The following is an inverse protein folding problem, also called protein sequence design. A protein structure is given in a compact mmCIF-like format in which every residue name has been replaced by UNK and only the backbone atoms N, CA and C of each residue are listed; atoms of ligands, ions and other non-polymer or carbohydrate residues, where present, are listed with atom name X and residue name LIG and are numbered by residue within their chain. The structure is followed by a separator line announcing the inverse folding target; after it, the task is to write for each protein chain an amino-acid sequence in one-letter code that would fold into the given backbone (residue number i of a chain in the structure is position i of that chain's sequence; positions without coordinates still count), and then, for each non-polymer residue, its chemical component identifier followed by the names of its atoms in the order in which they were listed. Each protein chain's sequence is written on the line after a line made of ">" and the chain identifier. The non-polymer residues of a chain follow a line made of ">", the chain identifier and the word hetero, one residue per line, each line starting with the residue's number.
data_IF_171140248174
#
_entry.id   IF_171140248174
#
_cell.length_a   1.000
_cell.length_b   1.000
_cell.length_c   1.000
_cell.angle_alpha   90.00
_cell.angle_beta   90.00
_cell.angle_gamma   90.00
#
_symmetry.space_group_name_H-M   'P 1'
#
loop_
_entity.id
_entity.type
_entity.pdbx_description
1 polymer ?
#
# COMPACT_ATOMS: atom_id res chain seq x y z
N UNK A 1 -13.66 -19.37 -28.57
CA UNK A 1 -12.54 -19.47 -26.68
C UNK A 1 -10.92 -19.50 -26.61
N UNK A 2 -10.80 -20.37 -27.51
CA UNK A 2 -9.41 -20.73 -27.75
C UNK A 2 -8.23 -19.63 -28.49
N UNK A 3 -8.78 -19.10 -29.96
CA UNK A 3 -8.25 -17.50 -30.17
C UNK A 3 -8.02 -16.49 -29.22
N UNK A 4 -9.10 -16.34 -28.18
CA UNK A 4 -9.35 -15.09 -27.46
C UNK A 4 -8.31 -15.20 -26.40
N UNK A 5 -8.02 -16.65 -25.80
CA UNK A 5 -7.37 -16.95 -25.13
C UNK A 5 -5.85 -16.88 -25.54
N UNK A 6 -5.68 -17.28 -26.58
CA UNK A 6 -4.17 -16.95 -27.30
C UNK A 6 -3.65 -15.98 -27.39
N UNK A 7 -4.64 -14.83 -27.33
CA UNK A 7 -4.33 -13.57 -27.95
C UNK A 7 -4.27 -12.77 -26.90
N UNK A 8 -4.80 -12.83 -25.35
CA UNK A 8 -4.98 -12.58 -24.21
C UNK A 8 -3.25 -12.44 -24.01
N UNK A 9 -2.68 -14.36 -23.86
CA UNK A 9 -1.68 -14.54 -23.30
C UNK A 9 -0.68 -13.59 -24.28
N UNK A 10 -0.72 -13.16 -25.47
CA UNK A 10 -0.12 -12.40 -26.43
C UNK A 10 0.23 -11.03 -25.77
N UNK A 11 -0.80 -10.42 -25.60
CA UNK A 11 -1.40 -9.14 -24.89
C UNK A 11 -1.92 -8.46 -24.14
N UNK A 12 -0.74 -8.68 -23.20
CA UNK A 12 -1.51 -8.62 -21.19
C UNK A 12 -1.42 -7.22 -21.30
N UNK A 13 -0.95 -6.54 -21.82
CA UNK A 13 -1.52 -5.14 -21.86
C UNK A 13 -2.94 -4.33 -22.15
N UNK A 14 -3.48 -5.80 -22.85
CA UNK A 14 -5.22 -5.42 -22.82
C UNK A 14 -5.71 -5.20 -21.81
N UNK A 15 -5.19 -7.16 -20.75
CA UNK A 15 -5.47 -6.93 -19.42
C UNK A 15 -5.41 -5.86 -18.36
N UNK A 16 -4.22 -4.92 -18.49
CA UNK A 16 -4.42 -3.71 -17.57
C UNK A 16 -5.08 -2.88 -18.23
N UNK A 17 -5.08 -2.35 -19.68
CA UNK A 17 -6.09 -1.74 -20.03
C UNK A 17 -7.77 -2.04 -19.58
N UNK A 18 -7.87 -2.97 -19.71
CA UNK A 18 -9.30 -3.73 -19.28
C UNK A 18 -9.52 -3.52 -17.89
N UNK A 19 -8.86 -3.68 -16.99
CA UNK A 19 -8.46 -3.03 -15.58
C UNK A 19 -8.95 -1.43 -14.75
N UNK A 20 -7.96 -0.61 -16.23
CA UNK A 20 -7.69 0.65 -15.94
C UNK A 20 -8.97 1.34 -16.21
N UNK A 21 -9.80 1.05 -17.23
CA UNK A 21 -11.14 1.39 -17.68
C UNK A 21 -12.36 1.03 -16.89
N UNK A 22 -12.04 -0.18 -16.29
CA UNK A 22 -13.00 -0.75 -15.05
C UNK A 22 -12.32 -0.10 -13.94
N UNK A 23 -11.71 0.41 -13.50
CA UNK A 23 -11.89 1.28 -12.06
C UNK A 23 -11.30 2.55 -12.63
N UNK A 24 -11.10 3.54 -13.85
CA UNK A 24 -11.70 4.98 -13.78
C UNK A 24 -13.28 4.82 -13.45
N UNK A 25 -14.49 3.55 -14.89
CA UNK A 25 -15.50 3.69 -14.42
C UNK A 25 -16.19 3.34 -13.02
N UNK A 26 -15.40 2.97 -12.25
CA UNK A 26 -15.75 2.76 -10.93
C UNK A 26 -15.68 3.84 -10.06
N UNK A 27 -14.59 4.68 -10.75
CA UNK A 27 -14.24 5.89 -9.67
C UNK A 27 -15.09 7.34 -10.00
N UNK A 28 -15.09 7.40 -10.91
CA UNK A 28 -16.47 8.28 -11.72
C UNK A 28 -17.37 8.04 -11.55
N UNK A 29 -18.22 7.44 -10.97
CA UNK A 29 -19.01 6.81 -10.47
C UNK A 29 -19.65 7.24 -9.02
N UNK A 30 -18.72 7.12 -8.36
CA UNK A 30 -18.51 7.69 -6.84
C UNK A 30 -18.95 8.45 -6.25
N UNK A 31 -19.48 8.52 -4.75
CA UNK A 31 -19.85 10.21 -4.28
C UNK A 31 -18.65 10.45 -3.77
N UNK A 32 -17.69 11.54 -4.20
CA UNK A 32 -16.65 11.97 -3.14
C UNK A 32 -17.15 13.02 -2.18
N UNK A 33 -16.48 13.40 -1.30
CA UNK A 33 -16.56 14.11 0.12
C UNK A 33 -17.62 13.71 0.55
N UNK A 34 -16.88 12.44 1.35
CA UNK A 34 -18.34 11.50 2.31
C UNK A 34 -16.93 11.64 3.88
N UNK A 35 -17.68 11.63 5.24
CA UNK A 35 -17.13 11.19 5.89
C UNK A 35 -15.52 12.11 6.06
N UNK A 36 -14.58 11.26 6.17
CA UNK A 36 -13.15 11.60 6.47
C UNK A 36 -12.75 12.38 5.48
N UNK A 37 -12.70 12.76 4.65
CA UNK A 37 -12.65 13.33 3.03
C UNK A 37 -12.90 14.69 3.60
N UNK A 38 -14.28 15.18 4.01
CA UNK A 38 -14.54 16.54 4.57
C UNK A 38 -14.04 17.32 5.63
N UNK A 39 -13.31 16.12 6.57
CA UNK A 39 -13.03 16.68 7.25
C UNK A 39 -11.22 16.94 6.96
N UNK A 40 -10.95 16.07 6.13
CA UNK A 40 -9.71 16.39 5.61
C UNK A 40 -9.42 17.64 4.64
N UNK A 41 -10.46 17.94 3.98
CA UNK A 41 -10.73 19.34 3.15
C UNK A 41 -10.86 20.76 4.05
N UNK A 42 -11.77 20.31 5.56
CA UNK A 42 -11.53 21.32 6.37
C UNK A 42 -10.13 21.92 6.57
N UNK A 43 -9.62 20.90 7.25
CA UNK A 43 -7.80 21.04 8.01
C UNK A 43 -7.27 21.41 6.60
N UNK A 44 -7.29 21.45 5.39
CA UNK A 44 -6.37 21.68 4.83
C UNK A 44 -6.38 23.32 3.99
N UNK A 45 -7.56 24.06 4.45
CA UNK A 45 -7.27 25.46 5.25
C UNK A 45 -6.32 26.30 5.91
N UNK A 46 -5.65 25.08 6.85
CA UNK A 46 -4.56 25.50 7.93
C UNK A 46 -3.08 25.25 7.29
N UNK A 47 -3.07 25.17 6.22
CA UNK A 47 -1.80 25.22 5.26
C UNK A 47 -1.08 23.92 5.58
N UNK A 48 0.27 23.71 4.65
CA UNK A 48 0.66 22.00 5.44
C UNK A 48 1.05 22.02 6.22
N UNK A 49 1.88 23.06 6.17
CA UNK A 49 3.17 22.66 7.75
C UNK A 49 2.57 22.71 9.06
N UNK A 50 1.45 23.56 8.98
CA UNK A 50 0.57 23.58 10.51
C UNK A 50 0.13 22.53 10.26
N UNK A 51 -0.48 21.80 9.65
CA UNK A 51 -1.43 20.53 9.51
C UNK A 51 -0.50 19.35 9.74
N UNK A 52 0.36 19.51 9.65
CA UNK A 52 1.60 18.34 9.55
C UNK A 52 2.05 18.21 10.91
N UNK A 53 2.40 19.50 11.66
CA UNK A 53 3.06 19.31 12.97
C UNK A 53 1.36 19.28 13.98
N UNK A 54 0.43 19.90 13.78
CA UNK A 54 -0.50 19.24 14.01
C UNK A 54 -0.92 17.48 14.16
N UNK A 55 -0.83 17.28 13.32
CA UNK A 55 -0.90 15.73 12.81
C UNK A 55 -0.26 15.11 13.64
N UNK A 56 1.20 15.10 13.58
CA UNK A 56 2.24 14.73 14.35
C UNK A 56 2.17 14.08 15.61
N UNK A 57 1.71 15.79 16.38
CA UNK A 57 1.51 16.17 18.24
C UNK A 57 0.14 15.23 18.51
N UNK A 58 -0.73 14.74 17.46
CA UNK A 58 -2.30 14.76 18.17
C UNK A 58 -2.84 12.99 17.55
N UNK A 59 -2.28 12.72 16.28
CA UNK A 59 -3.07 11.69 15.90
C UNK A 59 -1.99 10.50 15.24
N UNK A 60 -1.21 10.75 14.15
CA UNK A 60 -0.33 10.10 13.35
C UNK A 60 0.88 10.52 12.46
N UNK A 61 1.62 9.37 12.45
CA UNK A 61 2.86 9.72 11.55
C UNK A 61 3.00 9.04 9.90
N UNK A 62 1.57 9.35 9.52
CA UNK A 62 1.67 9.09 8.34
C UNK A 62 1.69 9.88 7.34
N UNK A 63 2.79 11.62 7.52
CA UNK A 63 3.02 12.58 7.05
C UNK A 63 2.59 12.99 5.66
N UNK A 64 3.38 11.58 4.72
CA UNK A 64 3.62 11.54 3.49
C UNK A 64 1.83 11.55 2.75
N UNK A 65 1.85 9.82 3.52
CA UNK A 65 0.25 9.69 2.89
C UNK A 65 -0.69 11.15 2.82
N UNK A 66 -0.98 11.89 4.77
CA UNK A 66 -1.58 12.53 4.53
C UNK A 66 -1.60 14.14 3.45
N UNK A 67 -0.08 14.72 3.34
CA UNK A 67 0.24 15.65 2.85
C UNK A 67 -0.05 15.48 1.20
N UNK A 68 -0.11 14.38 0.50
CA UNK A 68 -0.39 13.69 -0.32
C UNK A 68 -2.20 13.85 -0.56
N UNK A 69 -2.90 13.51 -0.07
CA UNK A 69 -4.20 13.30 0.52
C UNK A 69 -4.76 15.27 0.83
N UNK A 70 -4.23 16.10 1.23
CA UNK A 70 -4.22 17.65 1.19
C UNK A 70 -4.37 18.04 -0.37
N UNK A 71 -2.90 17.27 -1.17
CA UNK A 71 -2.55 17.87 -2.14
C UNK A 71 -3.98 17.66 -2.95
N UNK A 72 -4.43 16.41 -3.18
CA UNK A 72 -5.46 15.39 -4.14
C UNK A 72 -7.49 15.94 -3.82
N UNK A 73 -7.14 16.06 -2.60
CA UNK A 73 -8.74 16.95 -1.96
C UNK A 73 -8.68 18.30 -2.89
N UNK A 74 -7.37 19.33 -3.37
CA UNK A 74 -7.90 20.64 -3.26
C UNK A 74 -7.47 20.59 -5.10
N UNK A 75 -7.34 19.84 -5.81
CA UNK A 75 -7.32 19.49 -7.21
C UNK A 75 -7.98 18.99 -8.08
N UNK A 76 -8.54 19.03 -9.13
CA UNK A 76 -9.75 18.33 -10.05
C UNK A 76 -9.66 16.94 -9.61
N UNK A 77 -10.76 16.10 -9.18
CA UNK A 77 -11.11 14.82 -9.05
C UNK A 77 -10.59 14.19 -10.09
N UNK A 78 -10.22 14.19 -11.31
CA UNK A 78 -9.85 13.37 -12.34
C UNK A 78 -8.77 13.11 -12.03
N UNK A 79 -8.11 14.22 -11.02
CA UNK A 79 -6.79 13.47 -11.27
C UNK A 79 -6.56 12.46 -10.21
N UNK A 80 -7.58 12.97 -9.10
CA UNK A 80 -7.26 11.26 -8.13
C UNK A 80 -8.11 9.86 -9.10
N UNK A 81 -8.93 10.17 -9.75
CA UNK A 81 -9.60 8.93 -10.74
C UNK A 81 -8.56 8.33 -11.29
N UNK A 82 -7.51 8.93 -11.89
CA UNK A 82 -7.01 8.49 -13.19
C UNK A 82 -5.69 7.79 -12.34
N UNK A 83 -5.54 8.45 -10.93
CA UNK A 83 -3.86 8.12 -10.39
C UNK A 83 -4.34 6.88 -9.70
N UNK A 84 -5.69 6.42 -8.75
CA UNK A 84 -5.86 5.94 -7.86
C UNK A 84 -6.35 4.63 -8.97
N UNK A 85 -6.80 4.84 -10.02
CA UNK A 85 -7.70 3.51 -11.38
C UNK A 85 -6.09 2.84 -11.14
N UNK A 86 -4.94 4.01 -11.95
CA UNK A 86 -3.40 3.43 -12.09
C UNK A 86 -2.78 2.57 -10.84
N UNK A 87 -3.13 2.98 -9.53
CA UNK A 87 -2.59 2.11 -8.29
C UNK A 87 -3.30 0.66 -8.17
N UNK A 88 -4.47 0.34 -8.93
CA UNK A 88 -4.98 -0.71 -8.88
C UNK A 88 -3.95 -1.79 -9.54
N UNK A 89 -4.02 -0.99 -11.07
CA UNK A 89 -3.24 -1.60 -12.30
C UNK A 89 -1.51 -1.87 -11.55
N UNK A 90 -1.19 -1.30 -10.98
CA UNK A 90 0.14 -0.83 -10.32
C UNK A 90 0.47 -2.25 -9.36
N UNK A 91 -0.87 -2.76 -8.45
CA UNK A 91 -1.23 -4.10 -7.58
C UNK A 91 -1.15 -5.16 -8.89
N UNK A 92 -1.47 -5.31 -9.72
CA UNK A 92 -1.40 -6.17 -10.57
C UNK A 92 -0.53 -6.63 -11.16
N UNK A 93 0.17 -5.36 -11.53
CA UNK A 93 1.64 -5.57 -12.38
C UNK A 93 2.66 -6.10 -10.51
N UNK A 94 2.56 -5.85 -9.72
CA UNK A 94 3.57 -6.32 -8.63
C UNK A 94 3.18 -7.65 -8.54
N UNK A 95 2.52 -8.08 -8.38
CA UNK A 95 1.60 -9.24 -7.67
C UNK A 95 1.96 -10.34 -8.86
N UNK A 96 1.49 -9.67 -10.32
CA UNK A 96 2.20 -10.79 -11.48
C UNK A 96 3.66 -10.91 -11.37
N UNK A 97 4.67 -10.52 -11.24
CA UNK A 97 6.55 -9.95 -11.17
C UNK A 97 6.25 -10.42 -9.81
N UNK A 98 5.50 -10.55 -8.51
CA UNK A 98 6.18 -11.58 -7.75
C UNK A 98 5.57 -12.88 -7.98
N UNK A 99 4.63 -13.74 -8.15
CA UNK A 99 3.74 -14.94 -8.45
C UNK A 99 4.41 -15.47 -9.91
N UNK A 100 4.75 -15.02 -10.82
CA UNK A 100 5.41 -15.66 -12.04
C UNK A 100 7.13 -14.26 -12.21
N UNK A 101 7.64 -14.94 -11.84
CA UNK A 101 8.93 -14.26 -11.76
C UNK A 101 9.62 -14.78 -13.55
N UNK A 102 9.47 -15.85 -14.01
CA UNK A 102 9.54 -16.60 -14.91
C UNK A 102 8.93 -16.44 -16.12
N UNK A 103 8.06 -15.64 -15.82
CA UNK A 103 6.92 -15.16 -16.90
C UNK A 103 6.32 -16.68 -18.07
N UNK A 104 6.37 -17.17 -17.35
CA UNK A 104 5.62 -18.85 -17.93
C UNK A 104 4.08 -18.59 -17.65
N UNK A 105 3.16 -19.12 -18.52
CA UNK A 105 1.68 -18.56 -17.93
C UNK A 105 1.52 -17.28 -17.77
N UNK A 106 2.06 -15.98 -18.29
CA UNK A 106 2.07 -14.77 -17.61
C UNK A 106 0.96 -14.23 -17.62
N UNK A 107 0.23 -14.37 -18.72
CA UNK A 107 -1.23 -14.29 -19.25
C UNK A 107 -2.53 -14.19 -18.69
N UNK A 108 -1.85 -15.66 -18.77
CA UNK A 108 -3.59 -16.44 -17.41
C UNK A 108 -2.97 -15.79 -16.24
N UNK A 109 -2.40 -16.08 -15.64
CA UNK A 109 -1.81 -15.51 -14.15
C UNK A 109 -2.87 -14.33 -13.81
N UNK A 110 -1.88 -12.92 -15.30
CA UNK A 110 -2.25 -11.72 -14.98
C UNK A 110 -3.84 -11.69 -15.18
N UNK A 111 -4.41 -12.40 -15.90
CA UNK A 111 -5.69 -12.09 -16.20
C UNK A 111 -7.07 -12.64 -15.28
N UNK A 112 -6.38 -13.98 -14.35
CA UNK A 112 -7.03 -14.40 -12.79
C UNK A 112 -6.78 -13.45 -11.94
N UNK A 113 -5.86 -12.67 -11.79
CA UNK A 113 -5.49 -11.54 -10.55
C UNK A 113 -6.12 -10.20 -11.45
N UNK A 114 -6.32 -10.18 -11.97
CA UNK A 114 -7.40 -9.13 -12.66
C UNK A 114 -8.43 -9.27 -12.40
N UNK A 115 -9.22 -10.52 -12.54
CA UNK A 115 -10.15 -10.68 -11.78
C UNK A 115 -10.78 -10.79 -10.20
N UNK A 116 -9.82 -11.13 -9.60
CA UNK A 116 -9.97 -11.20 -7.83
C UNK A 116 -9.90 -9.68 -7.86
N UNK A 117 -9.22 -8.92 -8.59
CA UNK A 117 -8.95 -7.47 -8.03
C UNK A 117 -10.35 -6.88 -8.95
N UNK A 118 -11.06 -7.46 -9.44
CA UNK A 118 -12.40 -6.69 -9.75
C UNK A 118 -13.52 -7.18 -9.14
N UNK A 119 -13.25 -8.16 -8.31
CA UNK A 119 -13.87 -8.90 -7.54
C UNK A 119 -14.56 -8.16 -6.19
N UNK A 120 -13.39 -7.48 -5.83
CA UNK A 120 -13.44 -6.83 -4.58
C UNK A 120 -14.37 -5.91 -3.90
N UNK A 121 -14.95 -5.54 -2.78
CA UNK A 121 -16.35 -4.86 -2.92
C UNK A 121 -15.90 -3.53 -2.54
N UNK A 122 -15.70 -2.61 -3.50
CA UNK A 122 -15.21 -1.74 -3.42
C UNK A 122 -16.13 -0.21 -3.09
N UNK A 123 -17.40 -0.50 -3.02
CA UNK A 123 -18.55 0.31 -1.83
C UNK A 123 -18.10 0.23 -0.42
N UNK A 124 -16.72 -0.55 0.10
CA UNK A 124 -16.07 -0.59 1.31
C UNK A 124 -15.59 0.89 1.68
N UNK A 125 -14.93 1.28 0.39
CA UNK A 125 -14.20 2.04 0.31
C UNK A 125 -14.69 3.80 1.21
N UNK A 126 -16.20 3.85 0.57
CA UNK A 126 -16.64 4.87 1.08
C UNK A 126 -17.37 5.01 2.18
N UNK A 127 -16.91 4.26 2.42
CA UNK A 127 -17.42 3.65 4.68
C UNK A 127 -16.79 5.13 5.33
N UNK A 128 -15.42 5.55 4.91
CA UNK A 128 -14.73 6.26 5.71
C UNK A 128 -14.17 7.59 4.60
N UNK A 129 -14.61 7.20 3.46
CA UNK A 129 -14.18 8.10 2.86
C UNK A 129 -12.96 7.85 1.48
N UNK A 130 -13.72 8.00 0.13
CA UNK A 130 -12.56 7.65 -0.79
C UNK A 130 -11.42 7.88 -0.86
N UNK A 131 -11.17 9.49 -0.77
CA UNK A 131 -9.77 9.76 -0.97
C UNK A 131 -8.78 9.01 0.72
N UNK A 132 -9.56 9.22 1.40
CA UNK A 132 -8.74 8.91 3.14
C UNK A 132 -8.71 7.17 3.01
N UNK A 133 -9.62 6.41 2.32
CA UNK A 133 -9.53 5.23 2.24
C UNK A 133 -8.44 4.56 1.42
N UNK A 134 -8.49 5.15 0.34
CA UNK A 134 -7.38 4.62 -1.12
C UNK A 134 -5.95 5.07 -0.52
N UNK A 135 -5.64 6.22 -0.07
CA UNK A 135 -4.36 6.95 -0.25
C UNK A 135 -3.85 6.26 0.99
N UNK A 136 -4.58 5.65 2.23
CA UNK A 136 -4.31 5.62 3.35
C UNK A 136 -4.05 3.54 3.54
N UNK A 137 -4.35 3.29 2.18
CA UNK A 137 -4.30 1.41 2.28
C UNK A 137 -3.91 1.22 0.97
N UNK A 138 -4.63 1.41 -0.37
CA UNK A 138 -4.78 1.30 -1.15
C UNK A 138 -3.05 1.43 -1.93
N UNK A 139 -2.94 2.81 -2.01
CA UNK A 139 -1.56 3.27 -2.46
C UNK A 139 -0.41 2.55 -1.55
N UNK A 140 -0.18 2.62 -0.50
CA UNK A 140 0.53 1.87 0.25
C UNK A 140 1.09 0.44 -0.29
N UNK A 141 0.26 -0.34 -0.33
CA UNK A 141 -0.15 -1.66 -0.88
C UNK A 141 0.17 -1.85 -2.05
N UNK A 142 0.03 -0.68 -3.22
CA UNK A 142 0.00 -0.98 -4.82
C UNK A 142 1.74 -0.64 -4.65
N UNK A 143 2.22 0.66 -3.90
CA UNK A 143 3.45 1.08 -3.95
C UNK A 143 4.78 0.17 -3.50
N UNK A 144 3.61 -0.80 -1.97
CA UNK A 144 4.80 -1.23 -1.71
C UNK A 144 4.86 -2.50 -1.92
N UNK A 145 3.81 -3.63 -2.70
CA UNK A 145 4.05 -4.58 -3.89
C UNK A 145 5.14 -4.00 -4.56
N UNK A 146 4.95 -2.96 -5.54
CA UNK A 146 5.84 -3.00 -6.20
C UNK A 146 7.44 -2.40 -5.80
N UNK A 147 7.60 -1.88 -4.23
CA UNK A 147 9.03 -1.61 -3.83
C UNK A 147 9.20 -2.92 -3.73
N UNK A 148 8.14 -3.78 -3.04
CA UNK A 148 8.57 -5.43 -2.58
C UNK A 148 9.07 -6.76 -4.26
N UNK A 149 8.48 -6.54 -5.12
CA UNK A 149 8.81 -6.60 -6.54
C UNK A 149 10.66 -6.78 -6.70
N UNK A 150 11.18 -5.67 -6.40
CA UNK A 150 12.64 -5.29 -6.28
C UNK A 150 13.35 -6.54 -6.30
N UNK A 151 13.23 -7.60 -4.54
CA UNK A 151 13.00 -8.33 -4.29
C UNK A 151 13.60 -9.73 -5.35
N UNK A 152 12.31 -9.85 -5.96
CA UNK A 152 11.90 -10.77 -7.30
C UNK A 152 12.91 -10.70 -7.96
N UNK A 153 13.24 -9.42 -8.56
CA UNK A 153 13.74 -9.22 -9.89
C UNK A 153 15.18 -9.10 -9.42
N UNK A 154 15.74 -8.48 -8.11
CA UNK A 154 17.16 -9.46 -8.21
C UNK A 154 17.59 -10.87 -7.71
N UNK A 155 16.33 -11.53 -7.30
CA UNK A 155 16.65 -13.26 -7.14
C UNK A 155 16.22 -13.74 -8.21
N UNK A 156 15.83 -13.49 -9.40
CA UNK A 156 15.84 -13.59 -10.72
C UNK A 156 16.64 -13.11 -11.94
N UNK A 157 17.89 -12.76 -11.16
CA UNK A 157 19.02 -12.11 -12.08
C UNK A 157 18.07 -11.12 -13.37
N UNK A 158 17.38 -10.24 -12.81
CA UNK A 158 16.54 -9.30 -14.01
C UNK A 158 17.69 -7.96 -13.40
N UNK A 159 17.76 -7.54 -15.30
CA UNK A 159 18.79 -6.15 -15.12
C UNK A 159 17.39 -5.22 -14.90
N UNK A 160 18.36 -4.28 -13.60
CA UNK A 160 17.35 -3.12 -13.30
C UNK A 160 17.97 -1.66 -13.72
N UNK A 161 17.29 -0.81 -14.70
CA UNK A 161 17.90 0.52 -14.88
C UNK A 161 17.72 1.11 -13.48
N UNK A 162 18.74 2.40 -13.49
CA UNK A 162 18.70 3.32 -12.68
C UNK A 162 17.40 4.24 -12.36
N UNK A 163 16.51 4.04 -13.27
CA UNK A 163 15.06 4.51 -13.50
C UNK A 163 14.50 4.07 -12.72
N UNK A 164 14.80 2.32 -12.86
CA UNK A 164 13.72 1.77 -12.08
C UNK A 164 14.20 1.42 -10.37
N UNK A 165 15.17 2.13 -10.29
CA UNK A 165 15.89 1.92 -8.89
C UNK A 165 15.70 3.03 -8.12
N UNK A 166 15.12 4.53 -8.95
CA UNK A 166 15.20 5.08 -8.52
C UNK A 166 13.09 4.96 -8.07
N UNK A 167 12.59 4.27 -9.04
CA UNK A 167 11.45 4.05 -8.55
C UNK A 167 11.09 3.32 -7.86
N UNK A 168 11.71 2.70 -7.28
CA UNK A 168 11.85 1.33 -6.21
C UNK A 168 11.98 1.88 -4.91
N UNK A 169 12.42 2.95 -5.39
CA UNK A 169 12.94 3.64 -4.26
C UNK A 169 12.20 4.65 -3.34
N UNK A 170 11.24 5.90 -4.55
CA UNK A 170 10.57 6.20 -4.41
C UNK A 170 8.74 5.77 -3.85
N UNK A 171 8.55 4.16 -4.37
CA UNK A 171 7.48 3.42 -3.86
C UNK A 171 7.84 3.08 -2.59
N UNK A 172 8.60 2.93 -2.52
CA UNK A 172 9.08 2.05 -0.84
C UNK A 172 9.02 3.29 0.36
N UNK A 173 9.44 4.74 0.00
CA UNK A 173 9.13 5.70 0.74
C UNK A 173 7.69 6.12 1.06
N UNK A 174 7.13 6.08 0.13
CA UNK A 174 5.86 5.98 0.09
C UNK A 174 4.94 4.88 0.82
N UNK A 175 5.00 3.84 0.44
CA UNK A 175 4.65 2.62 1.29
C UNK A 175 5.17 2.31 2.89
N UNK A 176 6.12 2.42 3.36
CA UNK A 176 7.03 2.40 4.61
C UNK A 176 6.08 3.81 5.11
N UNK A 177 5.44 4.63 4.91
CA UNK A 177 4.80 5.70 5.39
C UNK A 177 3.62 5.48 5.80
N UNK A 178 3.13 4.06 5.85
CA UNK A 178 1.74 3.56 6.87
C UNK A 178 2.61 2.23 7.60
N UNK A 179 1.98 2.40 8.65
CA UNK A 179 3.07 1.51 9.43
C UNK A 179 2.69 0.25 9.76
N UNK A 180 1.98 -0.49 8.77
CA UNK A 180 1.83 -2.20 8.57
C UNK A 180 2.46 -2.55 7.80
N UNK A 181 3.02 -1.56 6.13
CA UNK A 181 3.26 -1.83 5.40
C UNK A 181 5.16 -1.55 5.76
N UNK A 182 5.23 -0.84 6.41
CA UNK A 182 6.78 -0.38 6.75
C UNK A 182 7.31 -1.85 7.69
N UNK A 183 6.12 -2.46 8.67
CA UNK A 183 6.87 -3.74 9.18
C UNK A 183 7.12 -5.04 8.47
N UNK A 184 6.28 -4.70 7.01
CA UNK A 184 6.49 -5.93 6.08
C UNK A 184 7.58 -5.51 5.45
N UNK A 185 8.05 -4.48 4.66
CA UNK A 185 9.16 -3.97 4.23
C UNK A 185 10.46 -4.81 5.36
N UNK A 186 10.35 -4.45 6.39
CA UNK A 186 11.60 -4.80 7.85
C UNK A 186 11.70 -6.16 7.42
N UNK A 187 10.22 -6.66 7.69
CA UNK A 187 10.44 -8.31 7.64
C UNK A 187 10.95 -8.90 6.39
N UNK A 188 10.34 -8.59 4.90
CA UNK A 188 10.76 -8.81 3.91
C UNK A 188 12.35 -8.90 3.52
N UNK A 189 12.84 -7.52 3.84
CA UNK A 189 13.91 -7.36 3.71
C UNK A 189 14.88 -7.81 4.30
N UNK A 190 14.40 -7.83 5.33
CA UNK A 190 15.71 -9.15 6.44
C UNK A 190 15.28 -10.22 6.16
N UNK A 191 14.66 -10.96 5.83
CA UNK A 191 14.27 -12.22 5.27
C UNK A 191 15.24 -12.50 4.11
N UNK A 192 15.09 -11.38 2.92
CA UNK A 192 16.08 -11.29 1.98
C UNK A 192 17.20 -11.43 2.20
N UNK A 193 18.03 -10.70 3.19
CA UNK A 193 19.11 -10.64 3.54
C UNK A 193 19.74 -11.65 3.80
N UNK A 194 19.26 -12.24 4.65
CA UNK A 194 19.18 -13.58 5.74
C UNK A 194 19.68 -14.78 4.61
N UNK A 195 18.38 -14.95 3.66
CA UNK A 195 18.23 -15.70 2.11
C UNK A 195 19.76 -15.54 1.71
N UNK A 196 20.14 -14.16 1.50
CA UNK A 196 21.54 -14.08 0.23
C UNK A 196 22.52 -14.30 1.36
N UNK A 197 22.97 -14.39 2.58
CA UNK A 197 23.81 -14.19 3.66
C UNK A 197 23.91 -15.83 3.00
N UNK A 198 22.53 -17.05 3.61
CA UNK A 198 22.61 -18.14 3.62
C UNK A 198 23.21 -19.02 2.29
N UNK A 199 23.18 -18.13 1.00
CA UNK A 199 23.06 -19.09 0.20
C UNK A 199 24.45 -18.20 -0.69
N UNK A 200 24.84 -17.46 0.22
CA UNK A 200 26.24 -16.55 -0.33
C UNK A 200 26.42 -15.56 -2.32
N UNK A 201 24.85 -15.31 -2.07
CA UNK A 201 24.60 -14.16 -2.80
C UNK A 201 25.21 -12.90 -2.58
N UNK A 202 25.79 -11.74 -3.50
CA UNK A 202 25.66 -11.02 -3.22
C UNK A 202 24.30 -9.88 -3.41
N UNK A 203 24.28 -9.33 -2.12
CA UNK A 203 23.11 -8.07 -1.72
C UNK A 203 22.94 -6.81 -2.88
N UNK A 204 22.68 -6.17 -3.65
CA UNK A 204 22.94 -5.08 -3.95
C UNK A 204 22.41 -3.68 -2.87
N UNK A 205 23.16 -2.91 -3.21
CA UNK A 205 23.53 -1.93 -2.33
C UNK A 205 22.11 -1.02 -2.03
N UNK A 206 20.96 -1.18 -2.43
CA UNK A 206 19.83 -0.71 -2.58
C UNK A 206 19.20 -1.22 -1.32
N UNK A 207 18.94 -2.48 -1.83
CA UNK A 207 18.26 -3.15 -0.46
C UNK A 207 18.75 -3.10 0.96
N UNK A 208 19.79 -2.94 0.74
CA UNK A 208 20.40 -2.36 2.52
C UNK A 208 19.69 -0.51 2.62
N UNK A 209 20.06 -0.15 1.75
CA UNK A 209 19.35 1.64 1.99
C UNK A 209 17.75 1.48 2.01
N UNK A 210 16.58 0.29 1.33
CA UNK A 210 15.30 0.51 1.38
C UNK A 210 15.10 -0.67 3.45
N UNK A 211 16.09 -1.34 3.35
CA UNK A 211 16.29 -1.76 5.00
C UNK A 211 15.83 -0.92 5.79
N UNK A 212 17.43 -0.38 5.97
CA UNK A 212 17.72 1.25 6.57
C UNK A 212 16.61 1.80 6.68
N UNK A 213 16.15 2.51 5.69
CA UNK A 213 14.77 3.13 5.59
C UNK A 213 13.50 2.88 6.46
N UNK A 214 13.53 1.56 5.97
CA UNK A 214 12.47 1.23 6.60
C UNK A 214 12.93 0.76 8.62
N UNK A 215 13.64 0.63 8.84
CA UNK A 215 13.82 0.46 10.52
C UNK A 215 14.13 2.23 10.90
N UNK A 216 14.51 2.98 10.43
CA UNK A 216 14.33 4.55 10.56
C UNK A 216 12.90 4.92 10.90
N UNK A 217 12.32 4.80 9.97
CA UNK A 217 10.35 4.85 9.87
C UNK A 217 9.93 3.69 10.58
N UNK A 218 10.29 2.79 11.03
CA UNK A 218 9.45 2.02 12.05
C UNK A 218 9.63 2.44 13.29
N UNK A 219 10.72 2.65 13.89
CA UNK A 219 10.94 3.73 14.82
C UNK A 219 10.19 5.22 14.77
N UNK A 220 10.39 6.05 13.86
CA UNK A 220 9.66 7.01 13.46
C UNK A 220 8.26 6.67 13.77
N UNK A 221 7.17 5.75 13.71
CA UNK A 221 6.20 5.25 13.46
C UNK A 221 6.07 5.06 15.32
N UNK A 222 6.59 4.17 16.07
CA UNK A 222 7.10 3.69 17.64
C UNK A 222 6.84 4.86 18.25
N UNK A 223 7.94 6.18 18.21
CA UNK A 223 8.00 7.46 19.00
C UNK A 223 6.75 8.25 18.62
N UNK A 224 6.29 8.54 17.86
CA UNK A 224 5.27 9.53 17.16
C UNK A 224 4.68 9.86 18.10
N UNK A 225 4.18 11.15 18.84
CA UNK A 225 3.37 11.39 19.68
C UNK A 225 1.73 10.93 19.71
N UNK A 226 1.60 11.85 18.11
CA UNK A 226 0.57 11.45 17.48
C UNK A 226 -0.21 9.83 17.79
N UNK A 227 0.90 8.67 17.19
CA UNK A 227 0.23 7.72 17.44
C UNK A 227 -0.18 6.55 18.68
N UNK A 228 0.63 7.59 19.66
CA UNK A 228 0.24 6.96 20.90
C UNK A 228 -1.08 7.51 21.49
N UNK A 229 -1.66 8.19 21.38
CA UNK A 229 -2.70 9.71 21.23
C UNK A 229 -3.65 8.77 20.62
N UNK A 230 -3.54 8.80 19.61
CA UNK A 230 -4.77 7.45 19.02
C UNK A 230 -5.11 6.54 19.21
N UNK A 231 -3.71 5.69 19.40
CA UNK A 231 -4.50 4.53 20.05
C UNK A 231 -4.80 4.69 21.59
N UNK A 232 -4.93 5.42 22.26
CA UNK A 232 -5.43 5.67 23.51
C UNK A 232 -7.07 5.99 23.08
N UNK A 233 -6.89 6.68 22.63
CA UNK A 233 -8.36 7.31 22.14
C UNK A 233 -9.33 6.25 21.84
N UNK A 234 -8.46 5.51 20.52
CA UNK A 234 -9.23 4.28 19.65
C UNK A 234 -9.74 3.11 20.65
N UNK A 235 -9.16 2.97 21.43
CA UNK A 235 -8.82 1.67 22.57
C UNK A 235 -10.19 1.75 23.65
N UNK A 236 -9.98 3.48 23.98
CA UNK A 236 -10.97 4.21 24.86
C UNK A 236 -12.18 3.97 24.54
N UNK A 237 -12.39 4.38 23.44
CA UNK A 237 -14.12 4.44 22.28
C UNK A 237 -14.53 3.01 22.35
N UNK A 238 -13.51 1.87 21.83
CA UNK A 238 -14.38 0.74 20.76
C UNK A 238 -13.79 0.07 22.02
N UNK A 239 -12.84 -0.37 22.43
CA UNK A 239 -12.17 -1.44 23.13
C UNK A 239 -11.98 -1.23 24.80
N UNK A 240 -12.69 -0.65 25.91
CA UNK A 240 -12.30 -0.10 27.39
C UNK A 240 -11.68 -0.84 27.96
N UNK A 241 -12.39 -2.40 27.72
CA UNK A 241 -11.91 -3.88 28.57
C UNK A 241 -10.62 -3.91 28.35
N UNK A 242 -10.08 -3.53 27.15
CA UNK A 242 -8.40 -4.17 26.68
C UNK A 242 -7.40 -3.45 27.28
N UNK A 243 -7.52 -2.42 28.06
CA UNK A 243 -6.36 -2.18 28.89
C UNK A 243 -6.53 -2.79 30.36
N UNK A 244 -7.25 -3.82 30.75
CA UNK A 244 -7.42 -4.73 31.66
C UNK A 244 -6.62 -6.31 31.28
N UNK A 245 -6.68 -6.71 29.98
CA UNK A 245 -6.06 -7.58 29.65
C UNK A 245 -4.72 -7.66 29.86
N UNK A 246 -4.58 -8.99 29.78
CA UNK A 246 -3.34 -9.70 30.60
C UNK A 246 -2.40 -9.69 28.70
N UNK A 247 -0.87 -9.62 28.79
CA UNK A 247 0.06 -9.65 27.43
C UNK A 247 -0.62 -10.84 26.66
N UNK A 248 -0.78 -12.32 27.56
CA UNK A 248 -1.35 -13.31 26.62
C UNK A 248 -2.86 -13.47 26.13
N UNK A 249 -3.83 -13.00 27.48
CA UNK A 249 -5.15 -12.53 26.45
C UNK A 249 -5.06 -11.74 25.24
N UNK A 250 -4.18 -10.42 25.26
CA UNK A 250 -4.08 -9.72 23.96
C UNK A 250 -3.53 -10.54 22.69
N UNK A 251 -2.62 -11.13 23.37
CA UNK A 251 -2.24 -12.38 21.83
C UNK A 251 -3.03 -13.24 21.25
N UNK A 252 -3.72 -13.60 21.97
CA UNK A 252 -5.06 -14.61 22.09
C UNK A 252 -5.56 -14.09 21.18
N UNK A 253 -6.62 -12.92 21.82
CA UNK A 253 -7.50 -12.57 21.06
C UNK A 253 -6.95 -11.59 19.50
N UNK A 254 -5.68 -11.54 19.34
CA UNK A 254 -4.58 -11.05 18.27
C UNK A 254 -5.40 -12.13 16.87
N UNK A 255 -4.52 -13.28 18.03
CA UNK A 255 -4.53 -14.54 16.66
C UNK A 255 -6.16 -14.99 16.57
N UNK A 256 -7.11 -15.21 17.30
CA UNK A 256 -8.32 -15.43 17.16
C UNK A 256 -9.43 -14.49 16.32
N UNK A 257 -8.98 -12.91 16.31
CA UNK A 257 -9.41 -12.26 15.66
C UNK A 257 -8.82 -12.33 13.88
N UNK A 258 -7.30 -12.82 13.79
CA UNK A 258 -7.14 -13.04 12.36
C UNK A 258 -7.82 -14.29 12.31
N UNK A 259 -7.99 -15.24 12.51
CA UNK A 259 -8.84 -16.55 12.10
C UNK A 259 -10.10 -16.56 12.21
N UNK A 260 -10.79 -15.34 12.84
CA UNK A 260 -12.50 -15.45 12.75
C UNK A 260 -13.05 -14.41 11.50
N UNK A 261 -12.07 -13.95 10.96
CA UNK A 261 -12.27 -12.52 9.80
C UNK A 261 -11.71 -13.10 8.21
N UNK A 262 -10.62 -14.36 8.66
CA UNK A 262 -10.58 -15.04 7.30
C UNK A 262 -11.37 -16.57 6.72
#
# INVERSE_FOLDING_TARGET
>A
MKKVIEYIKNHIWVIYLILFVFMVVRHASVKLGVADDIWFLEQSKMGLINYTQMRIQTWTSRNIIELVMLVLLNINKWVWIILDSGMFVLVLHSLRRIISPTKENDGIITFFLMLVIMLYPFGTFGVAGWYATTLNYVWPLALGLYGLSYITQVLSNGKISMIQQISYVIASLYAINQEQMCALFVGFYALFMIYSLVKHKKVPILAYIILVLSFIMLGYHALCPGNELRKVAEMSAYYPAFYGFKLMDKLLLGVLSTIAIG
#
